data_IF_767152241076
#
_entry.id   IF_767152241076
#
_cell.length_a   1.000
_cell.length_b   1.000
_cell.length_c   1.000
_cell.angle_alpha   90.00
_cell.angle_beta   90.00
_cell.angle_gamma   90.00
#
_symmetry.space_group_name_H-M   'P 1'
#
loop_
_entity.id
_entity.type
_entity.pdbx_description
1 polymer ?
#
# COMPACT_ATOMS: atom_id res chain seq x y z
N UNK A 1 -22.12 -8.80 6.20
CA UNK A 1 -21.18 -8.63 6.55
C UNK A 1 -20.11 -7.44 6.63
N UNK A 2 -19.95 -6.26 7.09
CA UNK A 2 -19.00 -5.03 6.56
C UNK A 2 -17.71 -5.18 6.16
N UNK A 3 -17.99 -5.15 4.78
CA UNK A 3 -16.34 -5.18 3.69
C UNK A 3 -15.44 -3.88 4.26
N UNK A 4 -14.24 -3.95 5.13
CA UNK A 4 -13.70 -3.49 5.44
C UNK A 4 -12.48 -3.09 4.74
N UNK A 5 -12.12 -1.97 4.01
CA UNK A 5 -10.81 -2.00 3.43
C UNK A 5 -9.95 -0.66 3.94
N UNK A 6 -8.77 -1.54 4.97
CA UNK A 6 -7.75 -0.87 5.08
C UNK A 6 -6.81 0.21 4.56
N UNK A 7 -6.50 1.37 4.80
CA UNK A 7 -5.61 2.18 3.75
C UNK A 7 -4.72 2.64 4.82
N UNK A 8 -3.02 1.86 4.50
CA UNK A 8 -1.78 2.28 5.49
C UNK A 8 -1.11 3.62 4.48
N UNK A 9 -0.89 5.16 4.91
CA UNK A 9 -0.21 5.60 4.39
C UNK A 9 0.68 5.80 5.48
N UNK A 10 2.43 6.28 5.26
CA UNK A 10 2.94 6.84 6.24
C UNK A 10 3.12 8.47 6.23
N UNK A 11 4.83 9.10 6.56
CA UNK A 11 4.97 10.36 6.45
C UNK A 11 4.70 11.59 5.04
N UNK A 12 4.54 10.49 3.71
CA UNK A 12 4.22 10.90 2.64
C UNK A 12 2.85 11.04 2.54
N UNK A 13 1.76 10.75 3.54
CA UNK A 13 0.35 10.90 3.02
C UNK A 13 -0.11 10.13 2.38
N UNK A 14 -1.71 10.28 1.94
CA UNK A 14 -2.18 9.41 1.11
C UNK A 14 -1.86 9.71 -0.29
N UNK A 15 -1.26 10.51 -0.58
CA UNK A 15 -0.87 10.59 -2.10
C UNK A 15 -2.54 10.84 -2.89
N UNK A 16 -3.24 11.50 -2.42
CA UNK A 16 -4.86 11.74 -3.10
C UNK A 16 -5.43 10.08 -3.44
N UNK A 17 -4.89 9.04 -2.78
CA UNK A 17 -6.08 7.69 -2.36
C UNK A 17 -7.24 7.98 -1.56
N UNK A 18 -7.43 8.84 -1.10
CA UNK A 18 -8.57 8.90 0.10
C UNK A 18 -10.36 9.59 -0.81
N UNK A 19 -9.47 10.74 -1.20
CA UNK A 19 -11.05 11.33 -2.31
C UNK A 19 -11.41 9.99 -3.71
N UNK A 20 -10.48 9.52 -4.13
CA UNK A 20 -10.93 8.38 -4.80
C UNK A 20 -11.30 7.38 -4.39
N UNK A 21 -11.01 6.67 -2.79
CA UNK A 21 -11.95 5.68 -2.41
C UNK A 21 -13.51 6.27 -1.85
N UNK A 22 -12.86 7.24 -1.70
CA UNK A 22 -14.75 7.89 -0.74
C UNK A 22 -15.53 7.95 -2.04
N UNK A 23 -15.44 8.82 -3.62
CA UNK A 23 -15.71 8.38 -4.84
C UNK A 23 -16.64 7.04 -5.01
N UNK A 24 -15.41 6.44 -4.92
CA UNK A 24 -16.31 4.16 -5.23
C UNK A 24 -17.38 4.49 -4.41
N UNK A 25 -17.22 4.91 -2.94
CA UNK A 25 -17.76 4.10 -1.56
C UNK A 25 -18.95 5.09 -1.72
N UNK A 26 -19.28 6.04 -2.49
CA UNK A 26 -20.62 6.99 -2.82
C UNK A 26 -21.00 6.18 -4.28
N UNK A 27 -20.75 5.44 -5.04
CA UNK A 27 -21.31 5.50 -6.37
C UNK A 27 -22.10 4.53 -6.33
N UNK A 28 -21.86 3.84 -5.14
CA UNK A 28 -22.66 2.30 -4.79
C UNK A 28 -22.05 0.96 -5.48
N UNK A 29 -20.88 1.02 -6.00
CA UNK A 29 -20.01 0.19 -7.05
C UNK A 29 -19.95 -1.13 -5.91
N UNK A 30 -19.78 -0.63 -4.30
CA UNK A 30 -19.90 -1.54 -3.31
C UNK A 30 -20.28 -1.21 -2.30
N UNK A 31 -21.38 -1.97 -2.10
CA UNK A 31 -21.97 -1.47 -1.10
C UNK A 31 -21.68 -2.69 0.53
N UNK A 32 -21.71 -1.82 1.42
CA UNK A 32 -21.11 -2.02 2.73
C UNK A 32 -19.61 -1.98 2.72
N UNK A 33 -19.33 -0.76 1.83
CA UNK A 33 -17.70 -0.95 2.09
C UNK A 33 -17.41 0.32 3.03
N UNK A 34 -16.51 0.04 4.43
CA UNK A 34 -15.75 0.66 5.21
C UNK A 34 -14.49 1.27 4.75
N UNK A 35 -13.82 2.21 5.16
CA UNK A 35 -12.30 2.35 4.98
C UNK A 35 -12.18 2.72 6.14
N UNK A 36 -10.78 2.27 6.76
CA UNK A 36 -10.65 2.33 8.09
C UNK A 36 -8.71 2.85 7.19
N UNK A 37 -8.76 3.86 8.05
CA UNK A 37 -7.43 4.77 8.09
C UNK A 37 -6.58 4.24 8.76
N UNK A 38 -5.16 3.80 8.77
CA UNK A 38 -4.14 3.78 9.74
C UNK A 38 -2.90 4.76 9.13
N UNK A 39 -2.39 4.96 10.38
CA UNK A 39 -0.98 6.40 9.56
C UNK A 39 0.10 5.06 10.27
N UNK A 40 0.99 4.81 9.66
CA UNK A 40 2.58 4.21 9.83
C UNK A 40 3.72 5.27 9.70
N UNK A 41 3.54 6.04 10.80
CA UNK A 41 4.93 6.98 11.24
C UNK A 41 6.48 6.44 11.45
N UNK A 42 6.25 5.18 11.18
CA UNK A 42 7.41 4.27 11.75
C UNK A 42 8.39 3.98 10.71
N UNK A 43 7.74 3.67 9.70
CA UNK A 43 8.26 3.18 8.02
C UNK A 43 7.87 4.60 7.09
N UNK A 44 9.23 4.99 6.28
CA UNK A 44 8.97 5.82 5.55
C UNK A 44 8.35 5.48 4.03
N UNK A 45 7.25 5.13 4.21
CA UNK A 45 6.83 3.98 3.02
C UNK A 45 6.07 5.55 2.13
N UNK A 46 6.97 5.68 0.88
CA UNK A 46 6.63 6.39 0.14
C UNK A 46 5.49 6.65 -0.80
N UNK A 47 4.40 5.57 -0.80
CA UNK A 47 3.29 4.78 -1.38
C UNK A 47 2.56 4.33 -0.38
N UNK A 48 1.35 4.66 -0.75
CA UNK A 48 -0.16 4.19 0.12
C UNK A 48 -0.01 2.39 -0.11
N UNK A 49 -0.69 1.67 1.23
CA UNK A 49 -0.99 0.50 0.51
C UNK A 49 -2.66 0.12 1.11
N UNK A 50 -3.14 -0.27 0.50
CA UNK A 50 -4.31 -0.90 0.66
C UNK A 50 -4.78 -2.57 0.94
N UNK A 51 -5.05 -2.77 1.97
CA UNK A 51 -5.47 -4.01 2.31
C UNK A 51 -6.92 -4.43 2.11
N UNK A 52 -7.45 -5.23 1.68
CA UNK A 52 -8.93 -5.76 1.61
C UNK A 52 -8.89 -7.46 1.87
N UNK A 53 -9.84 -8.28 2.72
CA UNK A 53 -9.28 -9.44 3.42
C UNK A 53 -8.22 -10.20 2.90
N UNK A 54 -7.08 -9.22 3.92
CA UNK A 54 -5.67 -10.03 4.16
C UNK A 54 -5.28 -10.17 2.94
N UNK A 55 -5.39 -9.42 1.34
CA UNK A 55 -4.61 -9.29 0.11
C UNK A 55 -4.28 -7.53 0.76
N UNK A 56 -3.08 -7.52 0.67
CA UNK A 56 -2.32 -6.01 0.29
C UNK A 56 -1.76 -5.88 -1.10
N UNK A 57 -2.27 -4.31 -1.42
CA UNK A 57 -1.34 -4.13 -2.59
C UNK A 57 -0.70 -2.50 -2.54
N UNK A 58 0.22 -2.30 -2.47
CA UNK A 58 0.95 -1.02 -2.57
C UNK A 58 1.19 -0.33 -3.90
N UNK A 59 0.46 0.96 -3.80
CA UNK A 59 0.29 1.96 -4.89
C UNK A 59 1.38 2.45 -5.25
N UNK A 60 2.44 2.22 -5.55
CA UNK A 60 3.19 2.65 -6.06
C UNK A 60 3.39 3.61 -7.42
N UNK A 61 3.66 4.42 -7.82
CA UNK A 61 3.40 5.17 -9.18
C UNK A 61 2.09 4.66 -10.40
N UNK A 62 0.86 4.52 -9.45
CA UNK A 62 0.05 4.69 -10.30
C UNK A 62 -0.94 5.74 -10.65
N UNK A 63 -1.62 6.07 -11.94
CA UNK A 63 -2.35 6.93 -11.99
C UNK A 63 -3.77 7.06 -11.49
N UNK A 64 -4.46 8.02 -10.97
CA UNK A 64 -6.07 7.68 -10.68
C UNK A 64 -6.74 6.46 -11.51
N UNK A 65 -6.97 6.36 -12.82
CA UNK A 65 -7.84 5.66 -13.27
C UNK A 65 -7.27 3.94 -13.28
N UNK A 66 -5.92 4.13 -12.55
CA UNK A 66 -4.98 2.76 -12.30
C UNK A 66 -5.81 2.47 -11.28
N UNK A 67 -5.68 3.17 -10.07
CA UNK A 67 -5.55 3.19 -8.90
C UNK A 67 -7.44 2.52 -8.60
N UNK A 68 -8.33 3.31 -9.21
CA UNK A 68 -9.17 3.27 -9.53
C UNK A 68 -10.09 1.54 -10.07
N UNK A 69 -9.15 0.96 -11.01
CA UNK A 69 -9.17 -0.37 -11.48
C UNK A 69 -8.49 -1.19 -10.97
N UNK A 70 -7.77 -1.06 -9.95
CA UNK A 70 -6.76 -1.95 -9.10
C UNK A 70 -7.69 -1.91 -7.92
N UNK A 71 -8.24 -0.71 -7.18
CA UNK A 71 -9.33 -1.16 -5.53
C UNK A 71 -10.31 -1.85 -6.17
N UNK A 72 -11.39 -1.74 -7.75
CA UNK A 72 -12.23 -2.72 -7.81
C UNK A 72 -11.75 -3.84 -8.42
N UNK A 73 -10.88 -4.17 -8.85
CA UNK A 73 -10.08 -5.63 -9.04
C UNK A 73 -10.36 -6.30 -7.41
N UNK A 74 -9.67 -5.28 -6.81
CA UNK A 74 -9.38 -6.23 -5.21
C UNK A 74 -10.13 -5.90 -4.62
N UNK A 75 -11.42 -5.75 -4.92
CA UNK A 75 -13.11 -5.72 -4.61
C UNK A 75 -13.89 -6.66 -5.17
N UNK A 76 -13.83 -7.08 -5.75
CA UNK A 76 -14.21 -8.35 -6.93
C UNK A 76 -13.37 -9.53 -5.87
N UNK A 77 -12.06 -9.55 -5.75
CA UNK A 77 -11.31 -10.57 -5.58
C UNK A 77 -10.81 -11.30 -6.61
N UNK A 78 -10.74 -10.54 -7.85
CA UNK A 78 -9.97 -10.86 -9.00
C UNK A 78 -8.00 -11.09 -8.61
N UNK A 79 -7.52 -12.39 -9.20
CA UNK A 79 -6.32 -12.12 -8.91
C UNK A 79 -4.93 -11.82 -9.46
N UNK A 80 -4.28 -10.69 -7.87
CA UNK A 80 -3.20 -10.45 -8.27
C UNK A 80 -1.91 -10.90 -8.18
N UNK A 81 -1.28 -11.31 -9.11
CA UNK A 81 0.50 -11.40 -8.63
C UNK A 81 1.08 -9.96 -8.71
N UNK A 82 0.91 -9.98 -7.62
CA UNK A 82 1.89 -8.52 -6.90
C UNK A 82 3.09 -8.65 -7.60
N UNK A 83 4.01 -8.05 -8.42
CA UNK A 83 5.54 -8.02 -9.08
C UNK A 83 5.95 -7.88 -7.55
N UNK A 84 6.67 -9.01 -7.53
CA UNK A 84 7.37 -8.77 -6.03
C UNK A 84 8.10 -7.38 -6.05
N UNK A 85 7.81 -6.58 -5.20
CA UNK A 85 8.85 -5.20 -5.27
C UNK A 85 10.30 -5.86 -5.42
N UNK A 86 10.47 -5.62 -6.17
CA UNK A 86 12.47 -6.11 -6.49
C UNK A 86 12.95 -4.54 -5.57
N UNK A 87 12.92 -4.70 -4.60
CA UNK A 87 13.93 -3.78 -4.08
C UNK A 87 14.97 -4.15 -4.63
N UNK A 88 15.97 -3.14 -5.91
CA UNK A 88 17.56 -3.63 -5.55
C UNK A 88 17.68 -3.23 -4.15
N UNK A 89 18.44 -4.43 -3.35
CA UNK A 89 19.34 -4.34 -2.87
C UNK A 89 20.34 -3.50 -3.16
N UNK A 90 20.46 -2.54 -3.09
CA UNK A 90 21.56 -1.48 -3.20
C UNK A 90 22.39 -1.86 -1.86
N UNK A 91 23.35 -2.84 -1.72
CA UNK A 91 24.42 -3.49 -1.09
C UNK A 91 25.17 -2.23 -1.08
N UNK A 92 25.07 -1.33 -0.04
CA UNK A 92 26.25 -0.10 0.33
C UNK A 92 27.45 -0.98 0.84
N UNK A 93 27.88 -1.78 0.38
CA UNK A 93 29.34 -2.59 0.16
C UNK A 93 30.52 -1.72 1.09
N UNK A 94 30.09 -0.84 1.94
CA UNK A 94 30.81 0.32 2.88
C UNK A 94 30.59 0.18 3.87
N UNK A 95 30.77 -1.18 4.82
CA UNK A 95 31.27 -0.98 6.22
C UNK A 95 31.86 -2.31 6.53
N UNK A 96 32.99 -2.07 6.15
CA UNK A 96 34.14 -3.07 6.71
C UNK A 96 34.52 -2.44 8.30
N UNK A 97 34.02 -2.66 9.12
CA UNK A 97 34.02 -2.49 10.77
C UNK A 97 35.45 -3.75 11.26
N UNK A 98 36.26 -3.56 10.97
CA UNK A 98 37.18 -4.19 11.83
C UNK A 98 37.45 -3.23 12.88
N UNK A 99 36.79 -3.67 14.05
CA UNK A 99 37.09 -3.15 15.18
C UNK A 99 37.37 -4.18 15.95
N UNK A 100 38.66 -4.92 16.61
CA UNK A 100 39.24 -5.15 17.56
C UNK A 100 39.04 -6.91 17.13
N UNK A 101 40.33 -7.66 17.30
CA UNK A 101 40.46 -8.78 17.58
C UNK A 101 41.49 -8.33 18.43
N UNK A 102 41.67 -8.84 19.74
CA UNK A 102 42.75 -9.44 20.82
C UNK A 102 43.54 -9.98 20.29
N UNK A 103 44.78 -10.44 20.60
CA UNK A 103 45.71 -11.09 21.14
C UNK A 103 47.48 -11.07 20.94
#
# INVERSE_FOLDING_TARGET
>A
MMNVLKVTFGTHGDRGILPILYALKASNAVSNLDIQIDIDLLYDSFSPTIEFRGVKITLDYLTEDEIREQVMKLLRGEFYPQRSNKHTIIKDDKVISDGALAS
#
